data_IF_533820019328
#
_entry.id   IF_533820019328
#
_cell.length_a   1.000
_cell.length_b   1.000
_cell.length_c   1.000
_cell.angle_alpha   90.00
_cell.angle_beta   90.00
_cell.angle_gamma   90.00
#
_symmetry.space_group_name_H-M   'P 1'
#
loop_
_entity.id
_entity.type
_entity.pdbx_description
1 polymer ?
#
# COMPACT_ATOMS: atom_id res chain seq x y z
N UNK A 1 11.27 -10.98 -7.58
CA UNK A 1 10.58 -11.40 -8.88
C UNK A 1 11.92 -11.40 -9.81
N UNK A 2 13.21 -12.20 -9.95
CA UNK A 2 13.90 -12.03 -10.86
C UNK A 2 14.98 -10.96 -11.01
N UNK A 3 14.82 -10.06 -10.09
CA UNK A 3 15.21 -8.67 -10.69
C UNK A 3 16.00 -7.86 -9.94
N UNK A 4 16.74 -6.23 -9.65
CA UNK A 4 17.53 -5.94 -9.73
C UNK A 4 17.90 -6.51 -7.94
N UNK A 5 16.53 -6.54 -7.22
CA UNK A 5 17.24 -7.19 -6.07
C UNK A 5 18.25 -8.26 -5.39
N UNK A 6 18.18 -8.78 -6.33
CA UNK A 6 19.46 -10.15 -6.50
C UNK A 6 20.27 -9.95 -5.47
N UNK A 7 20.96 -10.71 -4.06
CA UNK A 7 21.80 -10.34 -3.94
C UNK A 7 22.51 -9.49 -2.80
N UNK A 8 21.12 -8.60 -2.78
CA UNK A 8 21.52 -7.36 -1.37
C UNK A 8 20.49 -8.08 0.01
N UNK A 9 18.92 -8.16 -0.49
CA UNK A 9 18.25 -7.84 0.55
C UNK A 9 18.87 -9.03 1.56
N UNK A 10 19.18 -10.51 0.59
CA UNK A 10 19.68 -11.72 1.45
C UNK A 10 20.86 -11.49 1.82
N UNK A 11 21.58 -10.68 1.04
CA UNK A 11 22.99 -10.47 1.71
C UNK A 11 22.95 -9.66 2.73
N UNK A 12 22.64 -8.48 2.78
CA UNK A 12 22.42 -7.94 4.29
C UNK A 12 21.33 -8.24 5.57
N UNK A 13 20.60 -9.13 5.18
CA UNK A 13 20.09 -10.05 6.21
C UNK A 13 20.56 -11.28 6.88
N UNK A 14 21.71 -11.90 5.96
CA UNK A 14 22.81 -12.84 6.37
C UNK A 14 23.77 -11.98 7.36
N UNK A 15 24.24 -10.93 7.00
CA UNK A 15 25.26 -10.38 7.56
C UNK A 15 24.65 -9.75 9.27
N UNK A 16 23.56 -9.68 9.16
CA UNK A 16 22.68 -8.91 10.16
C UNK A 16 22.24 -10.82 11.49
N UNK A 17 22.99 -11.69 11.05
CA UNK A 17 22.94 -13.11 11.75
C UNK A 17 21.48 -13.38 11.43
N UNK A 18 20.74 -13.33 10.53
CA UNK A 18 18.91 -13.80 9.70
C UNK A 18 19.62 -15.05 8.93
N UNK A 19 18.50 -15.85 9.34
CA UNK A 19 18.47 -17.16 8.32
C UNK A 19 17.75 -16.69 6.73
N UNK A 20 18.35 -17.07 6.08
CA UNK A 20 17.62 -16.96 4.93
C UNK A 20 17.52 -17.76 3.68
N UNK A 21 16.65 -17.92 3.25
CA UNK A 21 16.51 -18.60 1.90
C UNK A 21 15.91 -17.94 0.74
N UNK A 22 15.97 -17.86 -0.40
CA UNK A 22 16.20 -17.65 -1.24
C UNK A 22 15.40 -18.53 -2.47
N UNK A 23 14.40 -17.33 -3.02
CA UNK A 23 13.55 -17.94 -4.14
C UNK A 23 13.73 -17.01 -5.61
N UNK A 24 14.03 -17.29 -6.86
CA UNK A 24 14.06 -16.52 -8.13
C UNK A 24 15.69 -15.81 -8.12
N UNK A 25 16.64 -16.22 -7.30
CA UNK A 25 17.77 -15.54 -7.00
C UNK A 25 18.56 -15.87 -8.41
N UNK A 26 18.39 -15.82 -9.24
CA UNK A 26 18.92 -16.06 -10.25
C UNK A 26 18.61 -15.30 -11.84
N UNK A 27 18.77 -14.84 -12.57
CA UNK A 27 19.06 -13.77 -13.94
C UNK A 27 17.49 -14.61 -14.65
N UNK A 28 16.56 -14.20 -15.00
CA UNK A 28 15.46 -14.25 -15.85
C UNK A 28 15.14 -13.11 -16.30
N UNK A 29 15.54 -13.27 -17.60
CA UNK A 29 15.14 -11.70 -18.46
C UNK A 29 13.67 -11.83 -19.05
N UNK A 30 12.94 -13.24 -18.89
CA UNK A 30 11.33 -12.98 -18.93
C UNK A 30 10.40 -13.14 -18.00
N UNK A 31 10.93 -12.74 -16.49
CA UNK A 31 10.51 -12.94 -15.08
C UNK A 31 9.64 -13.51 -14.92
N UNK A 32 9.71 -14.97 -15.34
CA UNK A 32 9.38 -16.34 -14.61
C UNK A 32 7.94 -16.60 -16.03
N UNK A 33 7.94 -15.17 -16.93
CA UNK A 33 6.88 -15.32 -17.54
C UNK A 33 5.75 -14.27 -17.32
N UNK A 34 5.80 -13.33 -16.38
CA UNK A 34 4.50 -12.96 -15.78
C UNK A 34 5.14 -11.10 -15.37
N UNK A 35 4.35 -10.66 -15.54
CA UNK A 35 4.68 -9.19 -14.72
C UNK A 35 5.51 -9.38 -13.77
N UNK A 36 6.48 -8.42 -13.45
CA UNK A 36 7.92 -8.31 -12.18
C UNK A 36 6.90 -7.85 -11.53
N UNK A 37 6.11 -8.08 -11.05
CA UNK A 37 5.12 -7.24 -10.06
C UNK A 37 5.48 -8.12 -8.53
N UNK A 38 5.48 -7.82 -6.90
CA UNK A 38 4.83 -9.12 -6.39
C UNK A 38 3.67 -8.75 -5.95
N UNK A 39 2.78 -9.00 -6.60
CA UNK A 39 1.24 -9.29 -6.54
C UNK A 39 1.08 -10.55 -5.53
N UNK A 40 -0.05 -11.04 -4.84
CA UNK A 40 -0.34 -11.79 -3.93
C UNK A 40 -0.31 -13.41 -4.77
N UNK A 41 -1.33 -13.53 -5.54
CA UNK A 41 -1.07 -14.54 -6.88
C UNK A 41 0.43 -14.73 -7.31
N UNK A 42 0.87 -13.99 -7.52
CA UNK A 42 2.86 -14.35 -7.94
C UNK A 42 3.82 -15.17 -7.10
N UNK A 43 3.07 -15.08 -5.56
CA UNK A 43 3.74 -15.35 -4.04
C UNK A 43 3.66 -16.73 -4.48
N UNK A 44 3.40 -17.83 -4.97
CA UNK A 44 3.32 -18.73 -4.55
C UNK A 44 4.01 -19.93 -4.08
N UNK A 45 5.68 -19.26 -4.87
CA UNK A 45 6.67 -20.46 -4.41
C UNK A 45 7.33 -19.97 -3.26
N UNK A 46 7.13 -18.29 -2.90
CA UNK A 46 7.46 -17.96 -2.43
C UNK A 46 6.71 -18.28 -0.54
N UNK A 47 5.57 -18.49 -0.83
CA UNK A 47 4.82 -19.30 0.39
C UNK A 47 5.20 -20.91 0.32
N UNK A 48 5.45 -22.00 -0.23
CA UNK A 48 6.16 -23.31 -0.59
C UNK A 48 7.23 -22.84 -0.05
N UNK A 49 7.95 -21.76 -0.29
CA UNK A 49 9.58 -21.98 0.52
C UNK A 49 9.91 -21.41 1.87
N UNK A 50 8.53 -20.65 2.50
CA UNK A 50 8.37 -20.35 3.87
C UNK A 50 7.68 -21.65 4.65
N UNK A 51 6.52 -22.06 4.21
CA UNK A 51 6.03 -23.59 4.58
C UNK A 51 7.43 -24.63 5.17
N UNK A 52 7.97 -24.60 3.84
CA UNK A 52 9.14 -25.81 3.99
C UNK A 52 10.23 -25.58 5.05
N UNK A 53 10.56 -24.00 5.11
CA UNK A 53 11.57 -23.68 6.23
C UNK A 53 11.43 -23.08 7.34
N UNK A 54 10.02 -22.85 7.73
CA UNK A 54 9.08 -22.63 8.68
C UNK A 54 9.92 -20.62 8.93
N UNK A 55 9.97 -20.15 7.63
CA UNK A 55 10.34 -18.71 8.12
C UNK A 55 8.92 -17.88 8.43
N UNK A 56 9.46 -16.82 9.26
CA UNK A 56 8.25 -16.04 10.17
C UNK A 56 8.29 -14.76 9.03
N UNK A 57 8.45 -14.37 8.13
CA UNK A 57 8.20 -13.31 6.98
C UNK A 57 9.31 -13.97 5.66
N UNK A 58 7.93 -13.49 4.53
CA UNK A 58 8.33 -13.41 3.22
C UNK A 58 8.40 -12.14 2.49
N UNK A 59 9.35 -11.66 1.83
CA UNK A 59 9.98 -10.73 1.30
C UNK A 59 9.92 -10.92 -0.67
N UNK A 60 9.30 -10.06 -0.79
CA UNK A 60 9.68 -9.88 -2.21
C UNK A 60 9.79 -8.45 -3.04
N UNK A 61 10.67 -8.51 -4.37
CA UNK A 61 10.63 -7.19 -4.43
C UNK A 61 10.05 -7.00 -6.06
N UNK A 62 9.87 -5.94 -6.85
CA UNK A 62 9.46 -5.94 -8.26
C UNK A 62 10.92 -6.16 -9.06
N UNK A 63 10.47 -5.91 -10.17
CA UNK A 63 11.76 -6.09 -11.51
C UNK A 63 12.23 -5.38 -10.88
N UNK A 64 12.53 -4.04 -11.03
CA UNK A 64 13.59 -2.46 -10.63
C UNK A 64 13.63 -2.24 -8.98
N UNK A 65 13.07 -3.40 -8.28
CA UNK A 65 13.44 -3.62 -6.37
C UNK A 65 12.74 -1.99 -6.33
N UNK A 66 11.75 -1.23 -6.49
CA UNK A 66 11.46 0.12 -5.63
C UNK A 66 9.96 -0.17 -5.55
N UNK A 67 9.34 -1.64 -5.70
CA UNK A 67 8.37 -1.64 -4.64
C UNK A 67 7.97 -2.91 -3.60
N UNK A 68 7.68 -3.35 -2.98
CA UNK A 68 7.64 -4.79 -1.89
C UNK A 68 6.36 -5.50 -1.97
N UNK A 69 6.57 -6.75 -1.67
CA UNK A 69 5.47 -7.39 -1.33
C UNK A 69 5.59 -8.51 -0.17
N UNK A 70 5.16 -8.32 0.95
CA UNK A 70 5.08 -8.81 2.48
C UNK A 70 4.26 -9.90 2.44
N UNK A 71 4.67 -11.37 2.98
CA UNK A 71 3.82 -12.37 3.68
C UNK A 71 4.13 -12.50 4.87
N UNK A 72 3.25 -12.67 5.39
CA UNK A 72 3.53 -12.94 7.14
C UNK A 72 3.82 -14.79 7.19
N UNK A 73 4.13 -15.07 8.42
CA UNK A 73 4.59 -16.11 8.80
C UNK A 73 3.51 -17.26 8.55
N UNK A 74 1.80 -16.86 8.85
CA UNK A 74 0.97 -18.17 8.63
C UNK A 74 0.55 -17.67 6.54
N UNK A 75 1.02 -17.03 5.97
CA UNK A 75 1.36 -17.40 4.83
C UNK A 75 0.49 -16.14 3.97
N UNK A 76 -0.04 -15.24 4.76
CA UNK A 76 -0.82 -14.19 4.80
C UNK A 76 0.18 -13.21 4.15
N UNK A 77 -0.52 -12.60 2.79
CA UNK A 77 0.24 -11.42 2.47
C UNK A 77 -0.56 -9.71 2.90
N UNK A 78 0.25 -9.47 3.38
CA UNK A 78 -0.08 -8.23 3.92
C UNK A 78 -0.21 -6.98 2.96
N UNK A 79 -1.25 -6.36 2.54
CA UNK A 79 -1.53 -5.41 1.72
C UNK A 79 -0.52 -4.28 1.71
N UNK A 80 0.25 -3.40 1.13
CA UNK A 80 1.15 -2.07 0.89
C UNK A 80 0.40 -1.29 2.02
N UNK A 81 -0.85 -1.46 1.90
CA UNK A 81 -1.40 0.05 2.82
C UNK A 81 -0.98 -0.43 3.90
N UNK A 82 -1.41 -1.56 4.62
CA UNK A 82 -0.89 -2.11 6.41
C UNK A 82 0.34 -1.91 6.24
N UNK A 83 1.37 -2.63 5.48
CA UNK A 83 2.64 -2.60 5.87
C UNK A 83 3.30 -1.39 6.45
N UNK A 84 2.49 -0.17 4.75
CA UNK A 84 3.40 1.73 5.54
C UNK A 84 2.39 1.88 6.84
N UNK A 85 1.20 1.52 7.03
CA UNK A 85 0.42 1.78 8.10
C UNK A 85 1.78 1.22 9.65
N UNK A 86 1.71 -0.37 9.59
CA UNK A 86 2.71 -0.42 10.47
C UNK A 86 3.93 -0.44 10.78
N UNK A 87 4.65 -0.22 9.53
CA UNK A 87 5.90 0.52 9.48
C UNK A 87 5.84 2.25 10.11
N UNK A 88 4.84 2.57 10.14
CA UNK A 88 4.63 4.36 10.38
C UNK A 88 4.95 4.22 11.87
N UNK A 89 3.57 3.54 13.02
CA UNK A 89 3.87 3.01 13.75
C UNK A 89 5.04 3.00 14.55
N UNK A 90 5.75 1.53 14.05
CA UNK A 90 6.95 0.89 14.65
C UNK A 90 8.03 2.26 14.48
N UNK A 91 8.46 2.71 13.49
CA UNK A 91 9.41 3.90 13.27
C UNK A 91 9.17 5.18 14.08
N UNK A 92 8.18 5.80 14.55
CA UNK A 92 7.38 6.76 15.42
C UNK A 92 7.99 6.38 17.05
N UNK A 93 7.37 4.94 16.93
CA UNK A 93 7.87 4.10 18.58
C UNK A 93 9.00 4.22 18.64
N UNK A 94 10.05 3.34 17.75
CA UNK A 94 11.27 3.05 18.36
C UNK A 94 12.58 4.29 17.54
N UNK A 95 11.94 4.95 16.75
CA UNK A 95 13.16 5.86 16.19
C UNK A 95 12.69 7.51 17.19
N UNK A 96 11.51 7.36 17.71
CA UNK A 96 11.35 8.78 18.34
C UNK A 96 11.20 10.16 17.24
N UNK A 97 10.90 9.72 16.08
CA UNK A 97 10.97 10.76 15.06
C UNK A 97 9.46 11.11 15.12
N UNK A 98 8.96 12.74 15.03
CA UNK A 98 7.63 13.70 14.91
C UNK A 98 7.35 13.96 13.94
N UNK A 99 8.55 13.99 12.87
CA UNK A 99 7.88 14.67 11.52
C UNK A 99 6.81 14.23 11.09
N UNK A 100 6.18 14.27 10.19
CA UNK A 100 5.05 14.47 9.72
C UNK A 100 4.88 13.10 8.65
N UNK A 101 3.74 12.39 8.51
CA UNK A 101 3.67 11.41 7.72
C UNK A 101 3.13 12.05 6.30
N UNK A 102 3.78 11.00 4.95
CA UNK A 102 2.73 11.43 3.80
C UNK A 102 2.06 9.78 3.03
N UNK A 103 1.15 10.41 2.60
CA UNK A 103 0.42 9.12 1.47
C UNK A 103 -0.08 9.97 0.52
N UNK A 104 -0.66 9.14 -0.77
CA UNK A 104 -0.87 9.24 -1.88
C UNK A 104 -2.45 9.70 -1.85
N UNK A 105 -3.60 10.24 -2.11
CA UNK A 105 -5.06 10.25 -1.81
C UNK A 105 -5.66 8.70 -2.00
N UNK A 106 -5.15 8.22 -2.75
CA UNK A 106 -5.56 6.74 -3.01
C UNK A 106 -5.13 5.48 -1.79
N UNK A 107 -4.32 6.26 -1.14
CA UNK A 107 -3.53 5.32 0.29
C UNK A 107 -4.84 5.26 1.64
N UNK A 108 -4.39 3.94 2.64
CA UNK A 108 -6.04 4.11 3.61
C UNK A 108 -5.59 5.22 4.40
N UNK A 109 -6.96 5.68 4.62
CA UNK A 109 -7.14 6.14 5.92
C UNK A 109 -6.76 5.68 7.42
N UNK A 110 -6.37 4.57 6.71
CA UNK A 110 -5.31 3.82 8.45
C UNK A 110 -4.43 4.89 9.24
N UNK A 111 -3.90 5.43 7.91
CA UNK A 111 -2.54 6.01 8.47
C UNK A 111 -3.01 7.31 8.63
N UNK A 112 -4.00 8.16 8.88
CA UNK A 112 -4.40 9.06 9.01
C UNK A 112 -4.97 9.05 10.61
N UNK A 113 -5.81 7.91 11.05
CA UNK A 113 -5.88 7.70 12.40
C UNK A 113 -5.02 7.17 13.20
N UNK A 114 -3.48 6.81 12.75
CA UNK A 114 -2.31 6.70 13.37
C UNK A 114 -1.84 8.18 13.63
N UNK A 115 -1.87 8.67 12.78
CA UNK A 115 -1.55 10.11 12.46
C UNK A 115 -2.15 10.87 13.84
N UNK A 116 -3.26 10.61 13.87
CA UNK A 116 -4.44 11.89 14.93
C UNK A 116 -3.87 11.44 16.23
N UNK A 117 -3.62 10.00 16.29
CA UNK A 117 -3.61 9.13 17.84
C UNK A 117 -1.50 9.77 18.15
N UNK A 118 -0.75 9.69 17.37
CA UNK A 118 0.81 10.26 17.62
C UNK A 118 1.03 11.39 17.46
N UNK A 119 -0.77 12.49 17.40
CA UNK A 119 -0.46 13.65 16.91
C UNK A 119 1.00 14.01 16.10
N UNK A 120 1.05 13.74 15.03
CA UNK A 120 1.97 14.07 13.81
C UNK A 120 1.23 14.06 12.62
N UNK A 121 1.63 15.51 11.86
CA UNK A 121 1.37 16.02 10.89
C UNK A 121 1.14 14.70 9.59
N UNK A 122 -0.06 15.29 9.10
CA UNK A 122 -0.25 13.95 7.91
C UNK A 122 -0.39 14.93 6.55
N UNK A 123 0.25 14.20 5.52
CA UNK A 123 0.31 14.90 4.25
C UNK A 123 -0.25 14.02 3.52
N UNK A 124 -1.22 14.76 2.89
CA UNK A 124 -2.26 13.73 1.43
C UNK A 124 -1.70 14.68 0.39
N UNK A 125 -1.17 13.48 -0.62
CA UNK A 125 -0.48 14.10 -1.89
C UNK A 125 -1.31 13.73 -3.45
N UNK A 126 -1.51 13.95 -4.12
CA UNK A 126 -1.54 13.26 -5.69
C UNK A 126 -0.93 12.02 -5.63
N UNK A 127 -1.44 10.99 -6.15
CA UNK A 127 -0.63 9.77 -6.60
C UNK A 127 0.85 10.45 -7.90
N UNK A 128 1.70 9.52 -7.03
CA UNK A 128 3.14 9.73 -7.64
C UNK A 128 3.68 10.17 -6.85
N UNK A 129 4.87 9.27 -6.77
CA UNK A 129 5.95 9.28 -5.60
C UNK A 129 6.95 10.18 -5.55
N UNK A 130 7.08 11.74 -6.45
CA UNK A 130 7.77 11.93 -6.43
C UNK A 130 7.15 13.57 -5.59
N UNK A 131 5.88 13.87 -5.42
CA UNK A 131 5.41 14.69 -4.58
C UNK A 131 5.77 13.98 -2.57
N UNK A 132 5.87 12.93 -2.51
CA UNK A 132 6.68 11.97 -1.31
C UNK A 132 7.92 12.67 -0.79
N UNK A 133 8.85 11.96 -2.30
CA UNK A 133 10.10 12.49 -2.40
C UNK A 133 10.50 13.89 -1.76
N UNK A 134 9.97 14.74 -2.29
CA UNK A 134 9.89 16.48 -2.05
C UNK A 134 9.83 16.62 -0.46
N UNK A 135 8.88 15.83 0.45
CA UNK A 135 8.53 15.88 1.61
C UNK A 135 9.82 15.13 2.59
N UNK A 136 10.25 14.29 1.60
CA UNK A 136 11.52 13.62 2.33
C UNK A 136 12.48 14.78 2.25
N UNK A 137 13.09 15.38 1.07
CA UNK A 137 14.33 16.10 0.98
C UNK A 137 14.30 17.10 2.05
N UNK A 138 12.97 17.67 2.51
CA UNK A 138 12.83 18.86 3.18
C UNK A 138 12.95 18.20 4.53
N UNK A 139 12.81 17.07 5.31
CA UNK A 139 12.83 16.71 6.50
C UNK A 139 11.37 17.03 6.83
N UNK A 140 10.46 16.75 6.16
CA UNK A 140 9.20 17.21 6.74
C UNK A 140 8.58 15.83 7.19
N UNK A 141 8.59 14.60 6.63
CA UNK A 141 7.78 13.07 7.26
C UNK A 141 8.91 12.18 7.39
N UNK A 142 8.40 11.47 8.62
CA UNK A 142 9.25 10.02 8.89
C UNK A 142 9.17 9.33 7.92
N UNK A 143 7.86 8.93 7.18
CA UNK A 143 7.85 7.68 6.31
C UNK A 143 6.68 8.68 5.48
N UNK A 144 6.90 8.33 3.74
CA UNK A 144 5.96 8.20 2.66
C UNK A 144 5.68 7.25 1.97
N UNK A 145 4.52 6.89 1.82
CA UNK A 145 4.22 5.51 1.15
C UNK A 145 2.42 5.38 0.08
N UNK A 146 2.86 4.49 -0.73
CA UNK A 146 1.61 4.69 -1.69
C UNK A 146 1.01 3.17 -1.59
N UNK A 147 0.13 2.88 -1.89
CA UNK A 147 -0.83 1.81 -2.02
C UNK A 147 -0.74 0.69 -3.06
N UNK A 148 0.62 1.62 -3.76
CA UNK A 148 1.34 0.73 -5.15
C UNK A 148 2.54 0.27 -4.75
N UNK A 149 2.48 -0.09 -3.54
CA UNK A 149 3.83 -0.86 -2.88
C UNK A 149 5.05 0.38 -2.89
N UNK A 150 5.07 1.49 -3.24
CA UNK A 150 6.91 1.92 -3.01
C UNK A 150 6.19 2.84 -1.80
N UNK A 151 7.40 3.14 -1.00
CA UNK A 151 7.60 3.55 0.42
C UNK A 151 9.22 4.24 0.51
N UNK A 152 9.21 5.23 1.37
CA UNK A 152 10.50 5.31 1.53
C UNK A 152 10.51 6.31 2.96
N UNK A 153 11.57 6.77 3.79
CA UNK A 153 11.76 6.93 5.26
C UNK A 153 12.58 7.96 5.40
N UNK A 154 12.32 9.03 6.08
CA UNK A 154 13.34 9.85 6.81
C UNK A 154 14.64 9.51 6.49
N UNK A 155 16.20 10.58 6.35
CA UNK A 155 17.04 10.12 6.20
C UNK A 155 17.92 9.12 4.76
N UNK A 156 16.86 8.65 4.09
CA UNK A 156 17.00 7.84 2.99
C UNK A 156 16.86 8.62 1.60
N UNK A 157 17.14 7.81 1.17
CA UNK A 157 17.03 8.25 -1.14
C UNK A 157 15.79 8.71 -0.66
N UNK A 158 15.29 9.98 -1.43
CA UNK A 158 13.84 10.41 -1.88
C UNK A 158 13.05 9.55 -2.54
N UNK A 159 13.48 8.21 -2.91
CA UNK A 159 12.75 7.76 -4.12
C UNK A 159 12.29 6.56 -3.25
N UNK A 160 11.19 5.25 -4.28
CA UNK A 160 10.62 4.23 -3.52
C UNK A 160 11.70 3.39 -3.35
N UNK A 161 11.66 2.45 -2.30
CA UNK A 161 12.77 1.11 -1.99
C UNK A 161 12.58 0.13 -1.43
N UNK A 162 12.26 -0.75 -1.96
CA UNK A 162 11.70 -2.23 -1.54
C UNK A 162 11.89 -3.00 -1.27
N UNK A 163 13.67 -2.44 -1.11
CA UNK A 163 14.40 -3.50 -0.41
C UNK A 163 14.45 -3.22 0.82
N UNK A 164 14.80 -1.58 1.18
CA UNK A 164 13.85 -0.78 2.72
C UNK A 164 12.83 -1.38 3.26
N UNK A 165 11.36 -1.38 2.61
CA UNK A 165 10.86 -1.58 3.04
C UNK A 165 10.70 -3.03 3.52
N UNK A 166 11.03 -3.80 2.90
CA UNK A 166 11.17 -5.56 3.26
C UNK A 166 12.22 -5.76 4.61
N UNK A 167 13.77 -4.97 4.81
CA UNK A 167 14.57 -4.82 5.48
C UNK A 167 13.88 -4.15 7.20
N UNK A 168 12.99 -3.46 7.28
CA UNK A 168 12.11 -3.01 8.17
C UNK A 168 11.24 -3.67 8.53
N UNK A 169 10.37 -3.95 7.94
CA UNK A 169 9.56 -5.74 8.20
C UNK A 169 9.99 -6.60 9.01
N UNK A 170 11.60 -6.87 8.49
CA UNK A 170 12.24 -8.32 9.25
C UNK A 170 12.46 -7.30 10.09
N UNK A 171 12.78 -6.49 10.81
CA UNK A 171 13.33 -5.56 12.19
C UNK A 171 12.53 -5.45 12.55
N UNK A 172 11.27 -4.83 12.47
CA UNK A 172 9.70 -4.61 13.12
C UNK A 172 9.38 -6.34 13.30
N UNK A 173 9.38 -7.33 13.03
CA UNK A 173 8.82 -8.72 13.70
C UNK A 173 9.89 -8.84 14.33
N UNK A 174 11.38 -9.05 14.18
CA UNK A 174 12.48 -9.29 14.72
C UNK A 174 12.40 -8.80 16.71
N UNK A 175 11.83 -7.08 16.64
CA UNK A 175 12.51 -6.30 17.37
C UNK A 175 11.13 -6.61 18.76
N UNK A 176 9.71 -6.47 18.00
CA UNK A 176 8.20 -7.00 18.34
C UNK A 176 8.51 -8.50 18.87
N UNK A 177 8.85 -9.73 18.54
CA UNK A 177 8.76 -11.06 18.65
C UNK A 177 7.03 -11.39 18.62
N UNK A 178 6.96 -10.82 17.28
CA UNK A 178 5.06 -11.03 16.94
C UNK A 178 4.75 -10.80 15.20
N UNK A 179 3.77 -11.46 14.57
CA UNK A 179 3.56 -11.84 13.22
C UNK A 179 2.94 -10.31 13.18
N UNK A 180 3.42 -9.97 11.78
CA UNK A 180 2.59 -8.76 11.20
C UNK A 180 1.05 -8.56 11.59
N UNK A 181 0.25 -9.62 10.96
CA UNK A 181 -1.07 -9.62 11.54
C UNK A 181 -1.30 -9.56 12.67
N UNK A 182 -0.86 -9.80 14.13
CA UNK A 182 -0.91 -9.43 15.50
C UNK A 182 -0.73 -8.11 15.67
N UNK A 183 0.15 -7.33 14.88
CA UNK A 183 1.03 -6.10 14.66
C UNK A 183 -0.43 -5.25 14.55
N UNK A 184 -0.67 -5.78 13.43
CA UNK A 184 -2.22 -5.12 12.77
C UNK A 184 -3.76 -5.46 13.47
N UNK A 185 -3.61 -6.26 13.62
CA UNK A 185 -4.77 -6.76 14.82
C UNK A 185 -4.38 -5.47 16.11
N UNK A 186 -3.18 -5.70 16.84
CA UNK A 186 -3.13 -4.25 17.79
C UNK A 186 -3.53 -3.19 17.25
N UNK A 187 -2.66 -2.40 16.34
CA UNK A 187 -3.22 -1.09 15.35
C UNK A 187 -4.85 -1.36 15.61
N UNK A 188 -5.54 -1.82 14.59
CA UNK A 188 -7.23 -2.41 14.49
C UNK A 188 -7.95 -2.13 16.16
N UNK A 189 -7.35 -2.23 16.95
CA UNK A 189 -7.70 -1.96 18.61
C UNK A 189 -7.73 -0.75 19.01
N UNK A 190 -6.07 -0.07 18.58
CA UNK A 190 -6.02 1.45 19.07
C UNK A 190 -7.04 2.36 18.10
N UNK A 191 -7.65 2.06 16.79
CA UNK A 191 -7.67 3.03 15.96
C UNK A 191 -8.97 2.77 14.76
N UNK A 192 -9.39 1.62 15.18
CA UNK A 192 -10.37 0.78 14.41
C UNK A 192 -9.85 0.01 13.29
N UNK A 193 -10.82 -0.82 12.75
CA UNK A 193 -10.48 -1.52 11.68
C UNK A 193 -10.82 -0.45 10.41
N UNK A 194 -9.76 -1.06 9.44
CA UNK A 194 -10.26 -0.14 7.86
C UNK A 194 -9.89 -1.27 7.04
N UNK A 195 -10.50 -1.67 5.39
CA UNK A 195 -10.18 -2.73 4.26
C UNK A 195 -10.16 -2.06 3.03
N UNK A 196 -9.25 -1.43 2.66
CA UNK A 196 -8.98 -0.95 1.48
C UNK A 196 -8.75 -1.77 0.72
N UNK A 197 -9.48 -1.65 -0.78
CA UNK A 197 -9.34 -2.25 -1.85
C UNK A 197 -9.10 -1.47 -3.25
N UNK A 198 -8.40 -1.93 -4.16
CA UNK A 198 -8.13 -1.55 -5.49
C UNK A 198 -8.39 -2.39 -6.33
N UNK A 199 -9.10 -2.07 -7.29
CA UNK A 199 -9.67 -2.09 -8.36
C UNK A 199 -9.70 -1.38 -9.79
N UNK A 200 -9.08 -2.72 -10.71
CA UNK A 200 -9.15 -1.81 -12.33
C UNK A 200 -10.52 -2.33 -13.20
N UNK A 201 -11.13 -1.11 -14.15
CA UNK A 201 -11.62 -1.58 -14.50
C UNK A 201 -11.66 -1.01 -16.26
N UNK A 202 -11.86 -1.68 -16.93
CA UNK A 202 -11.23 -1.65 -18.99
C UNK A 202 -12.47 -0.46 -18.84
N UNK A 203 -12.20 0.18 -20.14
CA UNK A 203 -13.31 1.31 -20.22
C UNK A 203 -13.19 0.73 -21.78
N UNK A 204 -14.49 1.05 -22.47
CA UNK A 204 -14.53 1.52 -23.71
C UNK A 204 -14.32 2.66 -23.77
N UNK A 205 -14.34 2.98 -25.65
CA UNK A 205 -14.41 4.36 -25.62
C UNK A 205 -16.20 5.61 -25.18
N UNK A 206 -16.84 4.58 -25.55
CA UNK A 206 -18.10 5.14 -24.98
C UNK A 206 -18.26 5.59 -23.53
N UNK A 207 -18.23 4.48 -22.87
CA UNK A 207 -17.83 4.05 -21.54
C UNK A 207 -17.16 5.56 -20.74
N UNK A 208 -15.87 5.81 -21.24
CA UNK A 208 -15.14 6.66 -21.06
C UNK A 208 -15.37 7.93 -21.23
N UNK A 209 -16.18 8.08 -21.96
CA UNK A 209 -16.49 9.71 -22.29
C UNK A 209 -17.61 9.79 -21.51
N UNK A 210 -18.79 9.14 -20.79
CA UNK A 210 -19.61 9.00 -20.05
C UNK A 210 -19.13 9.84 -18.89
N UNK A 211 -18.13 8.76 -18.30
CA UNK A 211 -17.89 8.59 -16.80
C UNK A 211 -16.55 9.63 -16.89
N UNK A 212 -16.23 10.16 -17.71
CA UNK A 212 -15.19 11.54 -17.96
C UNK A 212 -16.28 12.52 -17.20
N UNK A 213 -17.50 12.67 -17.76
CA UNK A 213 -18.57 13.93 -17.52
C UNK A 213 -18.98 13.41 -15.77
N UNK A 214 -19.37 12.12 -15.68
CA UNK A 214 -19.72 11.85 -14.13
C UNK A 214 -18.33 12.38 -13.01
N UNK A 215 -17.38 12.28 -13.72
CA UNK A 215 -15.79 12.64 -12.81
C UNK A 215 -16.32 14.36 -12.43
N UNK A 216 -17.17 14.82 -12.94
CA UNK A 216 -17.09 16.24 -13.29
C UNK A 216 -17.96 16.66 -11.97
N UNK A 217 -18.98 15.71 -11.39
CA UNK A 217 -20.32 15.73 -10.71
C UNK A 217 -19.81 15.93 -9.33
N UNK A 218 -20.41 16.74 -8.40
CA UNK A 218 -20.37 16.34 -6.87
C UNK A 218 -21.65 16.03 -6.18
N UNK A 219 -21.73 14.55 -6.28
CA UNK A 219 -23.49 14.18 -6.20
C UNK A 219 -22.78 14.14 -4.27
N UNK A 220 -24.42 14.15 -4.23
CA UNK A 220 -24.56 14.39 -2.39
C UNK A 220 -24.68 13.28 -1.49
N UNK A 221 -24.73 12.10 -2.21
CA UNK A 221 -25.36 10.85 -2.04
C UNK A 221 -24.70 9.88 -2.44
N UNK A 222 -23.59 8.97 -2.41
CA UNK A 222 -22.95 7.58 -2.72
C UNK A 222 -23.08 6.28 -1.85
N UNK A 223 -23.33 5.57 -2.66
CA UNK A 223 -24.04 4.18 -1.82
C UNK A 223 -24.88 4.13 -0.97
N UNK A 224 -25.97 4.86 -0.96
CA UNK A 224 -27.01 5.28 0.29
C UNK A 224 -26.71 6.05 1.32
N UNK A 225 -25.37 6.33 1.00
CA UNK A 225 -24.93 7.29 2.36
C UNK A 225 -24.64 8.83 1.60
N UNK A 226 -24.86 9.86 2.55
CA UNK A 226 -24.11 11.47 2.39
C UNK A 226 -22.41 11.54 2.07
N UNK A 227 -22.54 12.20 1.16
CA UNK A 227 -21.05 12.24 0.53
C UNK A 227 -20.59 13.63 1.61
N UNK A 228 -19.87 13.35 2.49
CA UNK A 228 -19.48 14.59 3.83
C UNK A 228 -18.20 15.38 2.64
N UNK A 229 -17.33 15.34 2.02
CA UNK A 229 -16.61 15.64 1.58
C UNK A 229 -16.26 15.37 -0.17
N UNK A 230 -15.91 16.33 -1.27
CA UNK A 230 -15.58 15.70 -2.51
C UNK A 230 -14.00 16.17 -2.44
N UNK A 231 -13.04 15.43 -2.96
CA UNK A 231 -11.33 15.44 -3.24
C UNK A 231 -11.32 15.78 -4.61
N UNK A 232 -10.45 16.36 -4.72
CA UNK A 232 -10.24 16.41 -6.70
C UNK A 232 -8.60 16.86 -6.40
N UNK A 233 -8.08 16.18 -5.79
CA UNK A 233 -6.22 16.38 -5.49
C UNK A 233 -5.36 15.43 -6.63
N UNK A 234 -6.08 14.13 -7.14
CA UNK A 234 -6.14 13.56 -8.13
C UNK A 234 -7.35 12.42 -8.60
N UNK A 235 -8.10 12.83 -9.51
CA UNK A 235 -9.10 12.54 -9.79
C UNK A 235 -10.49 12.78 -8.88
N UNK A 236 -11.35 11.74 -8.52
CA UNK A 236 -12.41 12.24 -7.81
C UNK A 236 -12.53 10.87 -6.62
N UNK A 237 -12.43 11.66 -5.58
CA UNK A 237 -12.56 11.02 -4.05
C UNK A 237 -13.58 11.35 -3.27
N UNK A 238 -15.05 10.82 -3.21
CA UNK A 238 -15.62 10.73 -2.35
C UNK A 238 -15.59 9.90 -0.96
N UNK A 239 -15.24 11.23 -0.03
CA UNK A 239 -15.80 10.79 1.24
C UNK A 239 -16.83 10.69 1.66
N UNK A 240 -17.81 9.63 2.61
CA UNK A 240 -18.69 9.31 3.29
C UNK A 240 -18.59 10.02 4.06
N UNK A 241 -20.58 10.00 4.73
CA UNK A 241 -20.58 10.40 6.16
C UNK A 241 -19.73 8.97 7.18
N UNK A 242 -19.80 8.37 7.17
CA UNK A 242 -19.16 7.39 8.40
C UNK A 242 -17.60 6.97 8.03
N UNK A 243 -17.11 7.92 6.99
CA UNK A 243 -15.69 7.67 6.81
C UNK A 243 -15.29 6.80 6.14
N UNK A 244 -15.67 5.88 5.49
CA UNK A 244 -16.04 5.01 4.12
C UNK A 244 -15.79 6.33 3.03
N UNK A 245 -14.63 5.67 1.69
CA UNK A 245 -14.54 6.12 0.73
C UNK A 245 -14.48 5.69 -0.56
N UNK A 246 -14.45 6.56 -1.71
CA UNK A 246 -14.43 5.92 -2.84
C UNK A 246 -13.20 6.96 -4.03
N UNK A 247 -12.54 6.16 -4.69
CA UNK A 247 -11.53 7.15 -5.36
C UNK A 247 -11.55 6.85 -6.65
N UNK A 248 -11.82 7.37 -7.81
CA UNK A 248 -11.61 7.16 -9.29
C UNK A 248 -10.64 8.06 -9.80
N UNK A 249 -10.00 7.04 -10.18
CA UNK A 249 -8.84 7.68 -11.22
C UNK A 249 -8.50 7.17 -13.06
N UNK A 250 -8.39 7.91 -13.82
CA UNK A 250 -8.61 7.44 -15.16
C UNK A 250 -6.89 7.29 -14.85
N UNK A 251 -6.64 6.07 -15.98
CA UNK A 251 -5.24 6.25 -16.33
C UNK A 251 -4.67 7.04 -17.69
N UNK A 252 -3.67 7.66 -17.34
CA UNK A 252 -3.19 8.43 -18.34
C UNK A 252 -2.70 7.46 -20.11
N UNK A 253 -2.29 6.22 -19.62
CA UNK A 253 -1.48 5.44 -20.70
C UNK A 253 -2.55 4.39 -21.21
N UNK A 254 -3.45 3.94 -20.39
CA UNK A 254 -4.43 2.65 -20.45
C UNK A 254 -5.68 3.25 -20.56
N UNK A 255 -6.71 2.46 -21.14
CA UNK A 255 -8.37 3.06 -21.18
C UNK A 255 -8.91 1.65 -19.80
N UNK A 256 -8.20 2.35 -19.10
CA UNK A 256 -8.45 1.61 -17.29
C UNK A 256 -9.17 2.89 -16.65
N UNK A 257 -9.95 3.09 -16.02
CA UNK A 257 -10.23 3.37 -14.37
C UNK A 257 -9.53 2.61 -13.34
N UNK A 258 -8.75 3.32 -12.43
CA UNK A 258 -8.28 2.91 -11.25
C UNK A 258 -9.90 3.31 -10.26
N UNK A 259 -10.07 2.31 -9.23
CA UNK A 259 -11.10 2.39 -8.59
C UNK A 259 -10.37 2.24 -7.14
N UNK A 260 -10.01 2.64 -5.99
CA UNK A 260 -9.82 2.89 -5.04
C UNK A 260 -10.80 2.92 -4.25
N UNK A 261 -10.71 2.35 -2.90
CA UNK A 261 -12.24 2.30 -1.87
C UNK A 261 -11.83 1.73 -0.63
N UNK A 262 -12.26 1.85 0.57
CA UNK A 262 -11.78 1.78 1.75
C UNK A 262 -13.55 2.00 3.04
N UNK A 263 -13.44 0.89 3.54
CA UNK A 263 -14.89 0.78 4.68
C UNK A 263 -14.26 0.15 6.06
N UNK A 264 -14.92 0.71 7.09
CA UNK A 264 -14.53 -0.07 8.54
C UNK A 264 -14.90 -1.70 8.81
N UNK A 265 -15.68 -1.65 7.77
CA UNK A 265 -16.21 -3.50 7.61
C UNK A 265 -15.58 -4.14 6.87
N UNK A 266 -15.67 -5.36 6.02
CA UNK A 266 -15.59 -6.45 4.88
C UNK A 266 -16.62 -6.14 4.49
N UNK A 267 -18.04 -6.49 5.04
CA UNK A 267 -19.10 -5.74 4.20
C UNK A 267 -19.72 -4.59 3.72
N UNK A 268 -18.76 -3.37 4.56
CA UNK A 268 -19.22 -2.45 4.08
C UNK A 268 -18.72 -2.31 2.79
N UNK A 269 -17.38 -2.87 2.76
CA UNK A 269 -16.44 -2.89 1.62
C UNK A 269 -16.98 -3.43 0.01
N UNK A 270 -17.08 -4.46 0.31
CA UNK A 270 -18.02 -5.51 -0.48
C UNK A 270 -19.12 -4.76 -1.45
N UNK A 271 -19.67 -3.76 -0.23
CA UNK A 271 -20.98 -2.68 -0.79
C UNK A 271 -20.65 -1.73 -1.98
N UNK A 272 -19.66 -0.91 -1.20
CA UNK A 272 -18.87 0.04 -1.86
C UNK A 272 -18.52 -0.50 -3.06
N UNK A 273 -17.63 -1.59 -2.88
CA UNK A 273 -17.08 -1.62 -4.88
C UNK A 273 -18.16 -2.54 -5.42
N UNK A 274 -19.19 -2.66 -4.87
CA UNK A 274 -19.91 -3.21 -5.86
C UNK A 274 -21.09 -1.93 -6.66
N UNK A 275 -21.10 -0.71 -5.37
CA UNK A 275 -21.58 0.47 -5.85
C UNK A 275 -20.89 1.06 -6.64
N UNK A 276 -19.00 1.09 -6.09
CA UNK A 276 -18.06 1.98 -7.09
C UNK A 276 -18.17 1.75 -8.56
N UNK A 277 -18.53 0.08 -8.87
CA UNK A 277 -18.40 -0.96 -10.31
C UNK A 277 -19.52 0.08 -10.75
N UNK A 278 -20.61 -0.02 -10.47
CA UNK A 278 -22.37 0.20 -11.15
C UNK A 278 -21.96 1.81 -11.45
N UNK A 279 -21.51 2.51 -10.64
CA UNK A 279 -21.25 3.78 -11.15
C UNK A 279 -20.58 4.60 -11.99
N UNK A 280 -19.39 2.85 -12.73
CA UNK A 280 -18.81 3.52 -13.58
C UNK A 280 -19.58 3.12 -15.05
N UNK A 281 -20.91 2.19 -14.95
CA UNK A 281 -21.13 1.32 -16.27
C UNK A 281 -22.66 1.98 -16.89
N UNK A 282 -23.36 2.40 -15.79
CA UNK A 282 -24.51 3.27 -15.37
C UNK A 282 -24.65 4.44 -16.26
#
# INVERSE_FOLDING_TARGET
MWGSARGYSDALLREAGVTVATVHDYRDVLFGGHAPEPDDHLLEELRDKMRETGAGIGIATDGDADRFGIVDGDGTFLQPNYIIALLFDYLVETRGWKNGVAKSVATTNLINALAEKHKIPLHETPVGFKYIGELIKRDKIVIGGEESAGLSIRNHVPEKDGVLAGLLCCEMVARRGSSLGKQLEGIFAKVGSFYPLRENFRLTAEVKGKFTEKLRSDPAEFCGRRVAQVVRTDGLKLVLADGSWVCYRLSGTEPVVRVYSEARSREDMNKLSTAAKAWIFD
#
